data_IF_259466453031
#
_entry.id   IF_259466453031
#
_cell.length_a   1.000
_cell.length_b   1.000
_cell.length_c   1.000
_cell.angle_alpha   90.00
_cell.angle_beta   90.00
_cell.angle_gamma   90.00
#
_symmetry.space_group_name_H-M   'P 1'
#
loop_
_entity.id
_entity.type
_entity.pdbx_description
1 polymer ?
#
# COMPACT_ATOMS: atom_id res chain seq x y z
N UNK A 1 -25.64 -49.62 33.81
CA UNK A 1 -24.70 -48.51 34.09
C UNK A 1 -23.37 -49.59 34.04
N UNK A 2 -22.20 -49.51 33.85
CA UNK A 2 -21.43 -47.93 34.39
C UNK A 2 -21.12 -47.51 32.30
N UNK A 3 -20.87 -46.61 31.90
CA UNK A 3 -20.50 -45.32 31.72
C UNK A 3 -18.86 -45.90 31.14
N UNK A 4 -18.00 -45.08 30.31
CA UNK A 4 -18.23 -43.76 29.92
C UNK A 4 -16.93 -43.29 28.52
N UNK A 5 -16.93 -42.63 28.18
CA UNK A 5 -15.81 -42.19 27.52
C UNK A 5 -15.45 -42.48 25.58
N UNK A 6 -15.47 -41.07 24.87
CA UNK A 6 -14.16 -40.63 24.48
C UNK A 6 -13.75 -41.62 22.90
N UNK A 7 -13.78 -41.16 21.95
CA UNK A 7 -13.20 -40.66 21.48
C UNK A 7 -13.42 -39.30 20.02
N UNK A 8 -14.06 -38.37 19.94
CA UNK A 8 -14.43 -37.46 18.59
C UNK A 8 -13.15 -37.72 17.41
N UNK A 9 -13.69 -38.33 16.43
CA UNK A 9 -12.69 -39.08 15.34
C UNK A 9 -12.80 -37.34 15.07
N UNK A 10 -11.71 -36.44 14.69
CA UNK A 10 -11.25 -35.37 14.77
C UNK A 10 -10.75 -35.55 12.96
N UNK A 11 -11.52 -35.42 11.80
CA UNK A 11 -11.43 -34.91 10.74
C UNK A 11 -10.52 -33.86 10.50
N UNK A 12 -9.38 -34.28 10.56
CA UNK A 12 -8.50 -33.27 9.90
C UNK A 12 -8.31 -32.55 8.86
N UNK A 13 -9.25 -32.07 8.73
CA UNK A 13 -9.73 -30.72 7.81
C UNK A 13 -8.39 -29.40 8.13
N UNK A 14 -7.21 -30.16 7.54
CA UNK A 14 -6.07 -28.94 7.44
C UNK A 14 -6.75 -27.61 6.56
N UNK A 15 -6.74 -27.10 7.98
CA UNK A 15 -7.32 -25.61 7.65
C UNK A 15 -5.98 -25.07 7.52
N UNK A 16 -5.32 -24.84 6.49
CA UNK A 16 -4.14 -23.98 5.90
C UNK A 16 -4.88 -22.83 6.50
N UNK A 17 -3.75 -22.11 7.17
CA UNK A 17 -4.68 -20.50 7.74
C UNK A 17 -4.19 -19.99 6.22
N UNK A 18 -5.55 -19.97 5.43
CA UNK A 18 -5.06 -18.31 4.67
C UNK A 18 -4.68 -17.12 5.55
N UNK A 19 -3.99 -17.32 5.72
CA UNK A 19 -3.29 -16.21 6.69
C UNK A 19 -3.26 -14.82 4.81
N UNK A 20 -4.37 -14.14 5.30
CA UNK A 20 -4.53 -13.37 4.25
C UNK A 20 -3.42 -12.11 4.93
N UNK A 21 -2.73 -12.34 3.75
CA UNK A 21 -1.11 -11.22 4.61
C UNK A 21 -1.88 -10.13 3.51
N UNK A 22 -2.03 -9.55 4.79
CA UNK A 22 -2.72 -8.01 4.82
C UNK A 22 -0.97 -7.52 4.15
N UNK A 23 -1.15 -6.72 2.60
CA UNK A 23 0.55 -6.21 2.57
C UNK A 23 0.79 -5.54 3.27
N UNK A 24 1.97 -5.30 3.59
CA UNK A 24 1.91 -4.54 4.85
C UNK A 24 3.03 -3.50 4.21
N UNK A 25 3.14 -2.46 4.39
CA UNK A 25 4.48 -1.33 4.38
C UNK A 25 5.81 -2.23 4.57
N UNK A 26 5.98 -2.91 5.87
CA UNK A 26 6.74 -3.24 6.00
C UNK A 26 7.98 -4.53 5.16
N UNK A 27 6.79 -5.06 4.15
CA UNK A 27 7.39 -6.37 3.05
C UNK A 27 7.80 -5.64 2.17
N UNK A 28 7.56 -3.77 2.11
CA UNK A 28 8.00 -3.35 0.56
C UNK A 28 9.39 -3.20 0.66
N UNK A 29 10.28 -3.47 -0.57
CA UNK A 29 11.48 -2.26 -0.84
C UNK A 29 11.88 -1.72 0.20
N UNK A 30 12.99 -1.05 0.21
CA UNK A 30 12.74 0.43 1.28
C UNK A 30 13.47 1.58 -0.14
N UNK A 31 13.44 0.96 -1.41
CA UNK A 31 13.46 1.64 -2.38
C UNK A 31 11.86 2.34 -2.97
N UNK A 32 10.84 1.48 -3.01
CA UNK A 32 9.12 1.19 -3.26
C UNK A 32 9.01 2.32 -2.38
N UNK A 33 9.21 1.85 -1.02
CA UNK A 33 8.66 2.97 0.06
C UNK A 33 8.93 4.60 -0.07
N UNK A 34 10.33 4.80 0.15
CA UNK A 34 10.71 6.01 -0.30
C UNK A 34 10.25 6.70 -1.54
N UNK A 35 10.08 6.04 -2.64
CA UNK A 35 9.14 6.38 -3.83
C UNK A 35 7.62 6.29 -3.64
N UNK A 36 7.31 5.78 -2.68
CA UNK A 36 5.96 6.46 -2.16
C UNK A 36 5.60 7.62 -1.15
N UNK A 37 7.06 8.46 -0.36
CA UNK A 37 6.98 8.98 0.31
C UNK A 37 7.10 10.31 -0.67
N UNK A 38 8.00 10.09 -1.77
CA UNK A 38 7.75 11.92 -2.51
C UNK A 38 6.59 11.61 -3.68
N UNK A 39 5.74 10.48 -3.40
CA UNK A 39 4.10 10.99 -4.79
C UNK A 39 3.84 11.64 -3.40
N UNK A 40 3.87 11.88 -2.10
CA UNK A 40 2.87 12.72 -1.34
C UNK A 40 2.74 13.69 -1.40
N UNK A 41 1.09 14.26 -1.72
CA UNK A 41 0.84 15.96 -1.94
C UNK A 41 1.85 16.91 -1.18
N UNK A 42 2.13 16.82 -0.30
CA UNK A 42 2.46 17.85 0.40
C UNK A 42 3.55 17.61 1.56
N UNK A 43 4.15 18.47 2.44
CA UNK A 43 5.16 18.39 3.50
C UNK A 43 4.48 17.73 4.74
N UNK A 44 2.86 18.13 4.87
CA UNK A 44 2.08 17.41 5.85
C UNK A 44 1.78 16.17 5.71
N UNK A 45 1.36 16.02 5.11
CA UNK A 45 1.04 14.67 4.42
C UNK A 45 2.03 13.67 4.47
N UNK A 46 3.31 13.96 4.21
CA UNK A 46 4.88 13.55 4.51
C UNK A 46 5.22 13.33 5.76
N UNK A 47 4.86 14.02 6.32
CA UNK A 47 4.81 14.42 8.48
C UNK A 47 4.03 12.85 8.53
N UNK A 48 2.68 13.20 8.20
CA UNK A 48 1.56 12.44 8.72
C UNK A 48 2.10 10.92 8.42
N UNK A 49 2.13 10.45 7.42
CA UNK A 49 2.81 9.24 6.50
C UNK A 49 3.93 8.60 7.58
N UNK A 50 5.18 9.25 7.56
CA UNK A 50 6.19 9.30 8.25
C UNK A 50 5.86 8.57 10.07
N UNK A 51 4.74 9.60 10.87
CA UNK A 51 4.67 9.72 12.20
C UNK A 51 3.70 8.45 12.20
N UNK A 52 2.92 8.04 11.16
CA UNK A 52 2.18 6.47 11.22
C UNK A 52 2.75 4.96 11.11
N UNK A 53 3.50 5.27 10.40
CA UNK A 53 3.64 3.93 9.85
C UNK A 53 5.84 3.93 10.24
N UNK A 54 6.20 2.87 10.79
CA UNK A 54 7.77 2.74 11.36
C UNK A 54 8.21 2.40 10.17
N UNK A 55 7.60 1.83 9.20
CA UNK A 55 8.30 1.02 7.60
C UNK A 55 8.22 2.65 6.92
N UNK A 56 7.85 3.41 7.49
CA UNK A 56 8.06 4.83 6.68
C UNK A 56 9.06 5.62 6.66
N UNK A 57 8.96 5.55 8.74
CA UNK A 57 9.68 6.38 9.62
C UNK A 57 11.60 6.05 9.15
N UNK A 58 11.28 4.80 9.34
CA UNK A 58 13.09 3.97 8.61
C UNK A 58 13.71 4.29 7.53
N UNK A 59 12.67 4.41 5.68
CA UNK A 59 13.10 4.69 4.86
C UNK A 59 13.46 6.61 4.78
N UNK A 60 12.43 7.00 5.49
CA UNK A 60 12.41 8.55 5.44
C UNK A 60 13.89 9.18 5.87
N UNK A 61 14.19 8.07 7.51
CA UNK A 61 15.41 8.66 8.45
C UNK A 61 16.97 9.13 7.30
N UNK A 62 17.54 7.80 6.49
CA UNK A 62 18.36 7.87 5.87
C UNK A 62 17.88 8.86 4.27
N UNK A 63 17.03 9.71 4.51
CA UNK A 63 16.71 10.09 2.61
C UNK A 63 16.06 11.04 2.68
N UNK A 64 15.96 11.36 3.94
CA UNK A 64 15.52 12.66 4.38
C UNK A 64 14.82 13.96 3.66
N UNK A 65 16.77 14.29 3.57
CA UNK A 65 16.89 15.52 2.70
C UNK A 65 16.77 15.18 1.13
N UNK A 66 16.61 14.31 1.08
CA UNK A 66 16.38 13.91 -0.94
C UNK A 66 14.67 14.21 -1.18
N UNK A 67 13.92 13.65 0.29
CA UNK A 67 12.74 13.62 -0.02
C UNK A 67 12.32 14.79 0.44
N UNK A 68 12.39 15.46 1.79
CA UNK A 68 12.32 17.14 1.62
C UNK A 68 11.97 17.88 0.54
N UNK A 69 13.22 17.81 -0.56
CA UNK A 69 13.60 18.71 -1.65
C UNK A 69 12.10 17.68 -2.75
N UNK A 70 11.98 17.08 -3.16
CA UNK A 70 11.16 16.27 -4.11
C UNK A 70 10.05 16.40 -4.17
N UNK A 71 9.07 16.12 -2.84
CA UNK A 71 7.92 16.22 -2.38
C UNK A 71 7.11 17.59 -2.84
N UNK A 72 7.61 18.69 -2.79
CA UNK A 72 7.45 19.84 -2.90
C UNK A 72 6.70 20.03 -5.25
N UNK A 73 8.38 19.73 -5.29
CA UNK A 73 8.17 19.49 -6.77
C UNK A 73 7.12 17.99 -7.95
N UNK A 74 6.84 16.96 -7.39
CA UNK A 74 6.40 16.14 -7.78
C UNK A 74 4.62 16.23 -7.53
N UNK A 75 4.09 17.31 -6.73
CA UNK A 75 2.97 17.13 -6.80
C UNK A 75 2.33 17.77 -7.84
N UNK A 76 2.89 18.39 -8.52
CA UNK A 76 2.20 19.37 -9.81
C UNK A 76 2.38 18.27 -11.06
N UNK A 77 3.88 17.33 -10.66
CA UNK A 77 4.04 16.13 -11.84
C UNK A 77 2.87 14.95 -11.60
N UNK A 78 2.44 14.78 -10.14
CA UNK A 78 1.50 14.18 -9.64
C UNK A 78 0.13 14.09 -9.98
N UNK A 79 -0.47 15.86 -9.73
CA UNK A 79 -1.72 16.07 -10.40
C UNK A 79 -1.79 15.78 -12.21
N UNK A 80 -0.55 16.22 -12.65
CA UNK A 80 -0.78 15.84 -14.15
C UNK A 80 -0.95 14.57 -14.53
N UNK A 81 -0.04 13.78 -13.44
CA UNK A 81 0.18 11.97 -13.98
C UNK A 81 -1.41 11.16 -13.95
N UNK A 82 -2.21 11.72 -12.89
CA UNK A 82 -3.42 11.45 -12.51
C UNK A 82 -4.92 12.00 -13.27
N UNK A 83 -4.97 13.27 -13.93
CA UNK A 83 -5.61 14.05 -14.99
C UNK A 83 -5.11 13.01 -15.91
N UNK A 84 -4.26 13.48 -16.77
CA UNK A 84 -3.79 12.06 -17.71
C UNK A 84 -4.24 10.67 -17.82
N UNK A 85 -4.03 9.90 -16.39
CA UNK A 85 -5.01 9.21 -16.67
C UNK A 85 -6.04 8.66 -16.64
N UNK A 86 -7.12 9.85 -16.14
CA UNK A 86 -8.65 9.90 -16.19
C UNK A 86 -9.14 10.73 -17.54
N UNK A 87 -8.12 11.14 -18.18
CA UNK A 87 -8.54 11.58 -19.86
C UNK A 87 -8.14 10.36 -20.45
N UNK A 88 -7.32 9.39 -20.65
CA UNK A 88 -6.51 7.87 -21.12
C UNK A 88 -8.06 7.28 -20.68
N UNK A 89 -8.25 6.99 -19.77
CA UNK A 89 -9.52 5.86 -18.72
C UNK A 89 -11.00 6.56 -19.75
N UNK A 90 -11.09 7.52 -19.81
CA UNK A 90 -12.05 8.23 -19.99
C UNK A 90 -12.54 7.98 -21.44
N UNK A 91 -11.38 8.49 -22.92
CA UNK A 91 -10.92 7.95 -24.06
C UNK A 91 -11.19 6.84 -24.55
N UNK A 92 -10.66 5.53 -23.85
CA UNK A 92 -11.01 4.04 -23.43
C UNK A 92 -12.24 4.17 -23.52
N UNK A 93 -13.06 4.86 -22.45
CA UNK A 93 -14.93 4.89 -22.25
C UNK A 93 -15.46 5.14 -23.47
N UNK A 94 -14.87 6.05 -24.17
CA UNK A 94 -16.07 6.59 -25.35
C UNK A 94 -15.51 5.39 -26.54
N UNK A 95 -14.64 5.00 -26.56
CA UNK A 95 -14.13 4.16 -27.63
C UNK A 95 -14.71 2.97 -27.41
N UNK A 96 -15.09 2.25 -26.63
CA UNK A 96 -15.66 1.23 -26.16
C UNK A 96 -17.31 1.34 -25.97
N UNK A 97 -17.62 2.52 -25.76
CA UNK A 97 -19.06 3.19 -26.06
C UNK A 97 -19.35 3.49 -28.09
N UNK A 98 -18.52 3.12 -28.78
CA UNK A 98 -18.89 3.20 -29.86
C UNK A 98 -19.20 4.63 -30.34
N UNK A 99 -18.57 5.90 -29.60
CA UNK A 99 -18.41 7.25 -30.06
C UNK A 99 -17.54 7.95 -30.52
#
# INVERSE_FOLDING_TARGET
MPTDEGVDMLSNHTLLPLTMITPTFEGLPEDVRVHLLCMLPDVEALKAAVLSCKAFHEAYKPRKKSIDNEVPYDWLVFELRILLQRICKLEDTFRRAGV
#
